data_IF_196953926442
#
_entry.id   IF_196953926442
#
_cell.length_a   1.000
_cell.length_b   1.000
_cell.length_c   1.000
_cell.angle_alpha   90.00
_cell.angle_beta   90.00
_cell.angle_gamma   90.00
#
_symmetry.space_group_name_H-M   'P 1'
#
loop_
_entity.id
_entity.type
_entity.pdbx_description
1 polymer ?
#
# COMPACT_ATOMS: atom_id res chain seq x y z
N UNK A 1 -3.09 -6.65 -6.94
CA UNK A 1 -1.82 -6.44 -6.38
C UNK A 1 -1.41 -6.27 -5.07
N UNK A 2 -0.42 -6.55 -4.56
CA UNK A 2 -0.31 -6.96 -3.14
C UNK A 2 -0.27 -5.80 -2.35
N UNK A 3 -0.86 -5.31 -0.93
CA UNK A 3 -0.89 -4.26 -0.29
C UNK A 3 0.64 -3.86 -0.42
N UNK A 4 1.72 -4.50 -0.45
CA UNK A 4 3.43 -3.53 -0.10
C UNK A 4 3.48 -2.92 -1.41
N UNK A 5 3.05 -3.36 -2.38
CA UNK A 5 3.08 -2.53 -3.91
C UNK A 5 2.43 -1.51 -3.80
N UNK A 6 1.13 -0.80 -3.21
CA UNK A 6 0.72 0.19 -3.16
C UNK A 6 1.04 1.56 -3.41
N UNK A 7 2.23 1.33 -2.31
CA UNK A 7 3.06 3.13 -2.89
C UNK A 7 3.90 3.29 -3.96
N UNK A 8 3.98 2.01 -4.30
CA UNK A 8 5.16 2.04 -5.49
C UNK A 8 4.36 2.23 -6.85
N UNK A 9 2.72 1.48 -6.80
CA UNK A 9 1.69 1.59 -7.56
C UNK A 9 1.25 3.23 -7.68
N UNK A 10 1.12 3.98 -6.74
CA UNK A 10 0.57 5.31 -6.37
C UNK A 10 2.08 6.39 -7.15
N UNK A 11 3.16 5.67 -7.35
CA UNK A 11 4.29 6.83 -7.41
C UNK A 11 4.29 6.39 -8.91
N UNK A 12 4.13 4.95 -9.59
CA UNK A 12 4.34 5.13 -10.74
C UNK A 12 3.04 5.57 -11.26
N UNK A 13 1.99 5.68 -11.05
CA UNK A 13 0.79 6.37 -11.56
C UNK A 13 1.35 7.84 -11.75
N UNK A 14 1.87 8.71 -10.66
CA UNK A 14 2.50 10.15 -10.84
C UNK A 14 3.19 10.19 -11.77
N UNK A 15 4.52 9.10 -11.55
CA UNK A 15 5.25 9.36 -12.66
C UNK A 15 4.70 9.14 -14.26
N UNK A 16 3.47 8.27 -14.55
CA UNK A 16 2.94 8.28 -15.78
C UNK A 16 2.33 9.52 -16.49
N UNK A 17 2.23 9.91 -15.48
CA UNK A 17 1.07 11.73 -15.56
C UNK A 17 1.91 12.81 -14.93
N UNK A 18 2.91 13.15 -16.01
CA UNK A 18 4.27 14.51 -15.55
C UNK A 18 2.68 15.68 -15.09
N UNK A 19 1.99 15.99 -15.65
CA UNK A 19 1.00 16.80 -15.72
C UNK A 19 0.25 16.61 -14.90
N UNK A 20 0.21 16.00 -14.05
CA UNK A 20 -0.82 15.70 -12.64
C UNK A 20 -0.93 16.28 -11.63
N UNK A 21 -2.43 17.29 -11.85
CA UNK A 21 -2.63 17.85 -10.57
C UNK A 21 -4.07 16.99 -9.84
N UNK A 22 -3.82 16.78 -8.99
CA UNK A 22 -4.46 15.76 -8.42
C UNK A 22 -4.75 15.93 -6.40
N UNK A 23 -5.73 14.79 -6.19
CA UNK A 23 -5.89 14.96 -4.84
C UNK A 23 -5.69 12.90 -4.21
N UNK A 24 -4.67 12.58 -3.55
CA UNK A 24 -4.86 11.24 -3.30
C UNK A 24 -5.60 11.35 -1.71
N UNK A 25 -6.68 10.14 -2.00
CA UNK A 25 -7.43 9.84 -0.71
C UNK A 25 -7.10 8.67 -0.05
N UNK A 26 -6.30 8.80 1.20
CA UNK A 26 -6.21 7.84 2.30
C UNK A 26 -7.23 7.57 3.09
N UNK A 27 -7.53 7.11 3.91
CA UNK A 27 -8.03 6.42 5.03
C UNK A 27 -7.84 7.10 6.23
N UNK A 28 -6.72 6.87 6.82
CA UNK A 28 -6.39 7.82 8.35
C UNK A 28 -5.61 8.96 8.26
N UNK A 29 -5.43 10.12 9.25
CA UNK A 29 -4.46 10.92 9.02
C UNK A 29 -2.68 10.31 9.03
N UNK A 30 -2.75 9.24 9.86
CA UNK A 30 -1.22 8.63 10.15
C UNK A 30 -1.09 8.04 8.38
N UNK A 31 -1.54 7.00 7.61
CA UNK A 31 -1.46 7.10 6.42
C UNK A 31 -1.33 8.39 5.01
N UNK A 32 -1.88 9.11 5.58
CA UNK A 32 -2.14 10.98 4.87
C UNK A 32 -0.69 11.26 5.12
N UNK A 33 0.08 11.26 6.25
CA UNK A 33 1.33 12.25 6.52
C UNK A 33 2.26 11.03 6.32
N UNK A 34 2.08 9.79 6.06
CA UNK A 34 3.70 8.97 6.05
C UNK A 34 3.36 8.74 4.54
N UNK A 35 2.07 9.06 3.47
CA UNK A 35 2.51 8.90 2.01
C UNK A 35 2.81 10.57 1.60
N UNK A 36 2.13 11.36 2.41
CA UNK A 36 2.71 12.66 2.19
C UNK A 36 4.77 12.60 2.19
N UNK A 37 5.05 12.89 3.63
CA UNK A 37 6.48 12.66 3.85
C UNK A 37 7.04 11.34 2.50
N UNK A 38 6.67 10.40 2.46
CA UNK A 38 7.51 9.41 1.36
C UNK A 38 7.42 10.04 -0.43
N UNK A 39 6.45 11.18 -0.63
CA UNK A 39 6.48 11.41 -1.54
C UNK A 39 7.69 13.00 -1.72
N UNK A 40 7.19 14.17 -0.89
CA UNK A 40 8.17 14.91 -0.35
C UNK A 40 9.81 14.04 -0.82
N UNK A 41 9.71 13.49 -0.31
CA UNK A 41 11.09 12.87 -0.46
C UNK A 41 11.76 12.11 -1.15
N UNK A 42 10.34 11.58 -1.99
CA UNK A 42 11.02 10.79 -3.64
C UNK A 42 10.79 12.38 -4.41
N UNK A 43 11.03 13.61 -4.33
CA UNK A 43 10.77 14.67 -4.73
C UNK A 43 9.86 14.64 -5.59
N UNK A 44 8.32 14.72 -5.25
CA UNK A 44 7.30 15.33 -5.59
C UNK A 44 7.04 16.07 -4.76
N UNK A 45 6.52 17.38 -5.91
CA UNK A 45 5.45 18.70 -4.67
C UNK A 45 4.18 18.38 -4.17
N UNK A 46 4.45 17.75 -3.33
CA UNK A 46 3.13 17.17 -2.66
C UNK A 46 3.02 17.38 -1.45
N UNK A 47 1.59 17.46 -0.37
CA UNK A 47 1.62 17.64 0.75
C UNK A 47 0.56 17.08 1.33
N UNK A 48 0.54 16.79 2.37
CA UNK A 48 -0.55 16.50 3.49
C UNK A 48 -1.84 17.47 3.83
N UNK A 49 -3.29 17.20 3.94
CA UNK A 49 -3.81 17.92 4.55
C UNK A 49 -4.72 16.92 5.40
N UNK A 50 -5.29 16.96 6.75
CA UNK A 50 -5.53 15.89 7.49
C UNK A 50 -6.05 17.07 8.84
N UNK A 51 -6.93 16.64 9.69
CA UNK A 51 -7.46 17.02 10.95
C UNK A 51 -6.77 17.57 12.07
N UNK A 52 -5.25 17.25 12.08
CA UNK A 52 -4.53 17.45 13.29
C UNK A 52 -3.44 18.30 12.73
N UNK A 53 -3.55 18.95 11.79
CA UNK A 53 -3.14 20.59 10.92
C UNK A 53 -4.25 21.88 11.66
N UNK A 54 -3.35 22.75 12.33
CA UNK A 54 -4.17 23.92 12.79
C UNK A 54 -4.81 25.03 11.06
N UNK A 55 -6.01 25.35 11.46
CA UNK A 55 -6.29 26.29 10.37
C UNK A 55 -5.59 26.79 9.67
N UNK A 56 -4.03 27.72 9.94
CA UNK A 56 -3.11 28.29 9.28
C UNK A 56 -2.45 27.52 8.74
N UNK A 57 -1.97 26.15 8.75
CA UNK A 57 -1.21 25.39 8.11
C UNK A 57 -2.42 24.63 7.16
N UNK A 58 -3.25 24.51 7.29
CA UNK A 58 -4.34 24.03 6.09
C UNK A 58 -4.34 25.27 4.77
N UNK A 59 -4.66 26.38 5.35
CA UNK A 59 -4.85 27.55 4.25
C UNK A 59 -3.42 27.56 3.75
N UNK A 60 -2.51 27.62 4.13
CA UNK A 60 -0.54 27.51 3.75
C UNK A 60 -0.76 26.45 2.47
N UNK A 61 -1.21 25.13 3.12
CA UNK A 61 -1.10 24.00 2.06
C UNK A 61 -2.13 24.37 0.61
N UNK A 62 -3.50 24.93 1.26
CA UNK A 62 -4.45 24.99 0.56
C UNK A 62 -4.09 26.30 -0.72
N UNK A 63 -3.22 27.32 -0.38
CA UNK A 63 -3.01 28.11 -0.91
C UNK A 63 -2.21 28.15 -2.33
N UNK A 64 -0.71 27.21 -1.32
CA UNK A 64 0.39 26.76 -2.69
C UNK A 64 -0.68 25.34 -3.74
N UNK A 65 -1.65 24.46 -3.37
CA UNK A 65 -2.78 23.84 -4.38
C UNK A 65 -3.20 24.56 -5.18
N UNK A 66 -3.54 25.71 -5.10
CA UNK A 66 -4.91 26.63 -5.82
C UNK A 66 -3.68 27.36 -6.55
N UNK A 67 -2.38 27.64 -6.09
CA UNK A 67 -1.28 28.48 -7.30
C UNK A 67 -0.65 27.40 -7.81
N UNK A 68 -1.19 26.38 -8.09
CA UNK A 68 -0.07 24.95 -8.63
C UNK A 68 1.12 24.84 -8.20
N UNK A 69 1.62 25.53 -7.33
CA UNK A 69 2.94 25.00 -6.80
C UNK A 69 2.54 23.85 -6.50
N UNK A 70 1.33 23.42 -5.28
CA UNK A 70 1.90 21.95 -4.99
C UNK A 70 0.43 21.47 -6.26
N UNK A 71 1.51 20.04 -6.94
CA UNK A 71 0.49 18.97 -7.75
C UNK A 71 -0.18 18.19 -7.09
N UNK A 72 -0.17 17.02 -5.99
CA UNK A 72 -0.16 16.52 -5.01
C UNK A 72 -0.81 16.80 -4.22
N UNK A 73 -2.14 16.98 -3.45
CA UNK A 73 -2.46 17.04 -2.53
C UNK A 73 -2.95 15.39 -1.89
N UNK A 74 -2.09 15.05 -0.66
CA UNK A 74 -2.63 13.55 -0.18
C UNK A 74 -3.34 14.36 1.11
N UNK A 75 -5.13 13.64 1.83
CA UNK A 75 -5.98 14.08 2.35
C UNK A 75 -6.93 12.78 2.80
N UNK A 76 -7.51 13.09 4.13
CA UNK A 76 -8.70 12.20 4.77
C UNK A 76 -9.67 12.99 4.31
N UNK A 77 -11.00 12.26 3.96
CA UNK A 77 -12.24 12.39 3.81
C UNK A 77 -12.62 13.67 4.50
N UNK A 78 -12.37 13.83 5.66
CA UNK A 78 -12.77 14.68 6.79
C UNK A 78 -12.12 16.07 6.35
N UNK A 79 -10.83 15.98 5.74
CA UNK A 79 -10.04 17.13 5.47
C UNK A 79 -10.48 17.64 4.19
N UNK A 80 -10.76 16.90 2.93
CA UNK A 80 -11.08 16.95 2.06
C UNK A 80 -12.63 17.64 1.75
N UNK A 81 -13.20 17.56 2.95
CA UNK A 81 -14.83 18.55 2.61
C UNK A 81 -14.48 19.66 3.00
N UNK A 82 -15.33 20.61 2.08
CA UNK A 82 -15.24 21.88 1.93
C UNK A 82 -14.11 22.99 1.13
N UNK A 83 -12.96 21.24 0.46
CA UNK A 83 -12.37 22.07 -0.28
C UNK A 83 -12.91 22.60 -1.49
N UNK A 84 -12.90 24.34 -1.66
CA UNK A 84 -13.40 24.39 -3.29
C UNK A 84 -11.95 23.80 -4.03
N UNK A 85 -12.13 22.79 -4.22
CA UNK A 85 -10.58 22.98 -5.49
C UNK A 85 -11.71 21.51 -6.73
N UNK A 86 -11.58 22.32 -7.62
CA UNK A 86 -12.58 22.20 -9.13
C UNK A 86 -11.25 21.81 -9.37
N UNK A 87 -11.28 21.35 -11.04
CA UNK A 87 -10.50 21.18 -12.17
C UNK A 87 -9.54 20.33 -11.77
N UNK A 88 -9.50 19.23 -10.70
CA UNK A 88 -8.51 18.07 -11.14
C UNK A 88 -8.17 17.56 -12.18
N UNK A 89 -7.19 17.18 -12.70
CA UNK A 89 -6.49 16.12 -13.93
C UNK A 89 -6.99 14.77 -12.97
N UNK A 90 -6.69 14.31 -11.76
CA UNK A 90 -6.78 13.27 -11.24
C UNK A 90 -7.47 13.24 -9.59
N UNK A 91 -8.12 12.14 -9.45
CA UNK A 91 -8.50 11.76 -8.35
C UNK A 91 -7.97 10.47 -7.93
N UNK A 92 -7.13 9.86 -6.91
CA UNK A 92 -6.57 8.93 -6.56
C UNK A 92 -7.09 8.07 -5.14
N UNK A 93 -7.79 6.95 -5.16
CA UNK A 93 -8.05 6.41 -4.33
C UNK A 93 -7.09 5.46 -3.67
N UNK A 94 -5.72 5.93 -2.95
CA UNK A 94 -5.09 5.18 -2.32
C UNK A 94 -5.68 4.34 -1.23
N UNK A 95 -6.62 4.28 -0.45
CA UNK A 95 -7.43 3.72 0.11
C UNK A 95 -8.98 3.87 -0.14
N UNK A 96 -9.77 2.74 -0.41
CA UNK A 96 -11.11 2.63 -0.37
C UNK A 96 -12.07 3.07 0.38
N UNK A 97 -12.79 4.00 -0.08
CA UNK A 97 -13.86 4.35 0.98
C UNK A 97 -14.52 3.25 1.66
N UNK A 98 -15.10 2.97 3.21
CA UNK A 98 -16.15 2.19 3.32
C UNK A 98 -17.82 2.53 2.85
N UNK A 99 -18.23 3.59 2.66
CA UNK A 99 -19.16 4.45 2.03
C UNK A 99 -18.83 4.69 0.67
N UNK A 100 -19.87 3.87 -0.82
CA UNK A 100 -19.58 3.84 -2.10
C UNK A 100 -20.13 5.32 -2.22
N UNK A 101 -20.97 6.34 -1.83
CA UNK A 101 -21.47 7.74 -1.85
C UNK A 101 -19.85 8.85 -1.50
N UNK A 102 -19.08 8.26 -0.49
CA UNK A 102 -17.85 8.57 -0.28
C UNK A 102 -17.19 8.80 -1.49
N UNK A 103 -16.83 7.87 -2.30
CA UNK A 103 -16.63 7.30 -3.72
C UNK A 103 -16.57 8.58 -4.58
N UNK A 104 -18.32 8.57 -4.49
CA UNK A 104 -18.61 9.67 -5.51
C UNK A 104 -18.67 11.27 -5.20
N UNK A 105 -18.34 11.69 -4.02
CA UNK A 105 -17.74 12.37 -3.80
C UNK A 105 -16.46 13.20 -3.94
N UNK A 106 -15.86 11.53 -3.78
CA UNK A 106 -13.88 12.15 -3.87
C UNK A 106 -14.14 12.10 -5.62
N UNK A 107 -14.71 11.58 -6.17
CA UNK A 107 -14.39 11.65 -7.45
C UNK A 107 -14.87 12.73 -8.30
N UNK A 108 -16.20 13.46 -7.69
CA UNK A 108 -16.45 14.68 -8.25
C UNK A 108 -15.79 16.05 -8.06
N UNK A 109 -14.61 15.70 -7.68
CA UNK A 109 -13.58 16.76 -7.63
C UNK A 109 -12.49 16.83 -8.96
N UNK A 110 -13.02 15.95 -9.90
CA UNK A 110 -12.41 16.08 -11.35
C UNK A 110 -13.41 16.02 -11.95
N UNK A 111 -13.59 16.04 -13.40
CA UNK A 111 -14.13 16.17 -14.84
C UNK A 111 -15.50 17.21 -14.58
N UNK A 112 -15.41 18.02 -14.10
CA UNK A 112 -16.05 19.37 -14.05
C UNK A 112 -16.14 20.20 -14.98
N UNK A 113 -17.19 21.31 -15.00
CA UNK A 113 -17.38 22.15 -16.44
C UNK A 113 -16.57 21.70 -17.50
N UNK A 114 -17.34 20.91 -18.10
CA UNK A 114 -16.94 20.07 -19.51
C UNK A 114 -15.57 19.31 -19.74
N UNK A 115 -14.73 19.89 -18.71
CA UNK A 115 -13.71 19.04 -18.72
C UNK A 115 -13.51 17.05 -18.41
N UNK A 116 -12.82 16.33 -19.19
CA UNK A 116 -12.15 15.47 -18.43
C UNK A 116 -11.45 15.17 -17.25
N UNK A 117 -11.63 14.20 -16.36
CA UNK A 117 -11.41 13.61 -15.00
C UNK A 117 -10.87 12.23 -15.24
N UNK A 118 -9.49 12.13 -14.84
CA UNK A 118 -9.99 10.56 -14.13
C UNK A 118 -9.73 10.47 -12.81
N UNK A 119 -10.54 9.06 -12.37
CA UNK A 119 -10.48 9.07 -11.22
C UNK A 119 -10.06 7.85 -11.62
N UNK A 120 -8.97 7.32 -10.18
CA UNK A 120 -8.10 5.78 -10.25
C UNK A 120 -8.45 5.51 -8.47
N UNK A 121 -8.72 4.26 -8.60
CA UNK A 121 -9.08 3.20 -7.44
C UNK A 121 -7.60 2.08 -7.03
N UNK A 122 -6.94 2.42 -6.24
CA UNK A 122 -5.81 1.29 -6.24
C UNK A 122 -6.24 0.36 -4.98
N UNK A 123 -6.77 -1.03 -6.03
CA UNK A 123 -7.29 -1.75 -5.09
C UNK A 123 -6.32 -3.23 -5.08
N UNK A 124 -6.21 -4.03 -4.15
CA UNK A 124 -5.87 -5.20 -3.85
C UNK A 124 -6.62 -6.27 -4.44
N UNK A 125 -6.77 -7.75 -4.25
CA UNK A 125 -7.56 -8.43 -4.32
C UNK A 125 -8.73 -8.82 -3.70
N UNK A 126 -8.34 -9.00 -2.51
CA UNK A 126 -9.50 -8.68 -1.19
C UNK A 126 -10.28 -7.43 -1.05
N UNK A 127 -10.29 -6.69 -1.69
CA UNK A 127 -11.16 -5.49 -1.98
C UNK A 127 -12.37 -5.71 -3.32
N UNK A 128 -12.19 -6.82 -3.98
CA UNK A 128 -13.22 -6.92 -4.82
C UNK A 128 -14.49 -6.92 -4.77
N UNK A 129 -15.16 -6.87 -3.81
CA UNK A 129 -16.24 -7.12 -2.93
C UNK A 129 -16.95 -5.53 -2.88
N UNK A 130 -15.48 -4.53 -2.36
CA UNK A 130 -15.85 -2.88 -2.29
C UNK A 130 -15.82 -2.69 -3.65
N UNK A 131 -15.38 -2.75 -4.70
CA UNK A 131 -15.37 -2.29 -6.00
C UNK A 131 -16.70 -2.31 -6.58
N UNK A 132 -17.01 -3.86 -6.21
CA UNK A 132 -18.60 -4.07 -6.68
C UNK A 132 -19.53 -3.44 -5.91
N UNK A 133 -19.61 -3.17 -5.26
CA UNK A 133 -20.41 -2.45 -3.97
C UNK A 133 -20.70 -0.73 -4.01
N UNK A 134 -19.64 -0.36 -4.77
CA UNK A 134 -19.33 1.31 -5.65
C UNK A 134 -19.69 1.08 -6.95
N UNK A 135 -20.08 0.12 -7.85
CA UNK A 135 -20.08 -0.20 -9.04
C UNK A 135 -21.63 0.24 -9.33
N UNK A 136 -22.62 -0.94 -8.02
CA UNK A 136 -23.60 -1.17 -8.40
C UNK A 136 -24.05 0.43 -7.63
N UNK A 137 -23.50 1.22 -6.58
CA UNK A 137 -24.38 2.51 -6.05
C UNK A 137 -24.32 3.02 -6.83
N UNK A 138 -23.01 3.45 -7.23
CA UNK A 138 -22.64 4.82 -8.34
C UNK A 138 -22.83 4.46 -9.07
N UNK A 139 -23.82 3.37 -9.86
CA UNK A 139 -23.85 3.19 -11.30
C UNK A 139 -22.82 3.47 -12.23
N UNK A 140 -21.54 2.77 -11.66
CA UNK A 140 -20.13 3.46 -12.58
C UNK A 140 -19.96 1.83 -12.82
N UNK A 141 -18.89 1.85 -14.14
CA UNK A 141 -17.85 0.58 -14.02
C UNK A 141 -16.82 0.61 -14.07
N UNK A 142 -15.85 -0.11 -13.35
CA UNK A 142 -14.36 0.55 -13.12
C UNK A 142 -13.77 -0.59 -14.22
N UNK A 143 -12.74 0.46 -15.45
CA UNK A 143 -12.08 -0.36 -15.75
C UNK A 143 -10.91 -0.35 -15.37
N UNK A 144 -10.38 -1.90 -15.20
CA UNK A 144 -9.27 -2.41 -14.77
C UNK A 144 -8.21 -2.36 -15.85
N UNK A 145 -7.09 -1.55 -14.80
CA UNK A 145 -5.93 -0.95 -16.21
C UNK A 145 -4.49 -1.84 -14.99
N UNK A 146 -3.51 -2.04 -15.89
CA UNK A 146 -2.24 -2.79 -15.32
C UNK A 146 -1.46 -1.61 -15.12
N UNK A 147 -0.41 -1.76 -14.03
CA UNK A 147 0.57 -0.78 -13.28
C UNK A 147 1.51 -0.63 -14.23
N UNK A 148 1.91 0.67 -15.05
CA UNK A 148 2.19 0.95 -16.07
C UNK A 148 3.80 0.50 -15.28
N UNK A 149 4.15 0.25 -16.93
CA UNK A 149 5.78 -0.55 -16.59
C UNK A 149 6.94 0.93 -16.21
N UNK A 150 8.06 -0.04 -16.11
CA UNK A 150 9.03 1.09 -16.03
C UNK A 150 9.34 2.33 -17.66
N UNK A 151 9.46 1.07 -18.23
CA UNK A 151 9.57 1.31 -19.86
C UNK A 151 8.47 2.03 -20.11
N UNK A 152 7.33 1.66 -20.31
CA UNK A 152 6.02 2.89 -20.65
C UNK A 152 6.47 4.15 -19.50
N UNK A 153 6.92 4.52 -18.51
CA UNK A 153 6.94 5.67 -17.73
C UNK A 153 7.68 6.35 -18.24
N UNK A 154 8.94 5.79 -18.37
CA UNK A 154 9.93 6.16 -18.76
C UNK A 154 10.01 7.06 -20.47
N UNK A 155 9.37 6.17 -21.32
CA UNK A 155 9.37 6.75 -22.88
C UNK A 155 8.22 8.11 -22.88
N UNK A 156 7.09 7.90 -21.67
CA UNK A 156 6.07 9.10 -21.40
C UNK A 156 6.63 10.60 -21.19
N UNK A 157 7.81 9.93 -20.05
CA UNK A 157 8.20 11.70 -19.53
C UNK A 157 9.47 11.93 -20.63
N UNK A 158 10.15 11.03 -21.45
CA UNK A 158 11.04 11.37 -22.21
C UNK A 158 10.50 12.55 -23.31
N UNK A 159 9.60 11.62 -23.59
CA UNK A 159 8.58 12.61 -24.56
C UNK A 159 7.77 14.28 -24.23
N UNK A 160 7.31 14.06 -23.07
CA UNK A 160 6.96 15.02 -22.44
C UNK A 160 8.08 16.27 -22.13
N UNK A 161 9.17 15.27 -21.77
CA UNK A 161 10.86 16.58 -21.91
C UNK A 161 10.81 16.91 -23.19
N UNK A 162 10.73 16.20 -24.30
CA UNK A 162 10.78 16.63 -25.52
C UNK A 162 9.83 18.26 -25.87
N UNK A 163 8.73 17.97 -25.61
CA UNK A 163 7.85 18.45 -25.99
C UNK A 163 7.86 19.82 -24.87
N UNK A 164 8.26 19.58 -23.86
CA UNK A 164 8.47 21.09 -23.35
C UNK A 164 9.60 21.50 -23.55
N UNK A 165 10.70 21.24 -24.50
CA UNK A 165 11.94 21.88 -24.82
C UNK A 165 11.00 22.64 -25.92
N UNK A 166 10.12 21.90 -26.61
CA UNK A 166 9.90 22.37 -28.04
C UNK A 166 9.27 23.86 -27.85
N UNK A 167 8.61 23.97 -26.67
CA UNK A 167 7.69 24.93 -26.17
C UNK A 167 8.48 26.22 -25.84
N UNK A 168 9.66 25.65 -25.01
CA UNK A 168 10.43 26.71 -24.52
C UNK A 168 10.43 27.85 -25.15
N UNK A 169 10.60 29.31 -24.46
CA UNK A 169 10.39 30.40 -25.35
C UNK A 169 11.86 30.81 -24.91
N UNK A 170 12.98 31.11 -25.52
CA UNK A 170 14.09 31.69 -25.73
C UNK A 170 13.96 32.60 -25.65
N UNK A 171 14.70 33.39 -24.08
CA UNK A 171 14.90 34.73 -23.71
C UNK A 171 16.57 35.15 -24.27
N UNK A 172 15.83 35.54 -25.86
CA UNK A 172 17.58 35.83 -26.78
C UNK A 172 18.98 36.74 -25.63
N UNK A 173 18.22 38.05 -25.17
CA UNK A 173 18.66 38.69 -24.15
C UNK A 173 19.78 38.39 -23.61
N UNK A 174 18.97 37.38 -22.50
CA UNK A 174 19.85 37.03 -21.39
C UNK A 174 20.86 35.67 -21.77
N UNK A 175 20.83 35.01 -22.84
CA UNK A 175 21.80 33.65 -23.57
C UNK A 175 22.27 34.37 -24.23
N UNK A 176 22.17 35.47 -25.04
CA UNK A 176 23.27 35.73 -26.15
C UNK A 176 24.89 36.16 -25.82
N UNK A 177 25.12 36.73 -24.48
CA UNK A 177 26.39 36.72 -23.89
C UNK A 177 26.78 35.65 -23.84
N UNK A 178 26.52 34.36 -23.58
CA UNK A 178 27.15 32.94 -23.13
C UNK A 178 27.25 32.08 -24.49
N UNK A 179 26.39 32.64 -25.63
CA UNK A 179 26.09 31.97 -26.84
C UNK A 179 27.47 31.83 -27.61
N UNK A 180 28.42 32.35 -27.34
CA UNK A 180 29.56 31.96 -28.25
C UNK A 180 30.81 30.63 -27.45
N UNK A 181 30.97 31.72 -26.66
CA UNK A 181 32.39 30.23 -25.58
C UNK A 181 30.62 28.79 -25.07
N UNK A 182 29.72 28.93 -25.53
CA UNK A 182 28.78 27.62 -25.64
C UNK A 182 28.84 26.91 -27.15
N UNK A 183 29.05 27.62 -28.01
CA UNK A 183 29.22 26.80 -29.01
C UNK A 183 30.90 26.43 -29.62
N UNK A 184 31.83 27.34 -28.99
CA UNK A 184 32.98 26.90 -29.03
C UNK A 184 33.31 25.39 -28.52
N UNK A 185 32.57 25.58 -26.97
CA UNK A 185 32.75 24.15 -26.23
C UNK A 185 31.96 22.91 -26.80
N UNK A 186 30.97 23.10 -27.66
CA UNK A 186 30.20 22.14 -27.71
C UNK A 186 30.83 21.53 -29.70
N UNK A 187 31.52 22.18 -29.94
CA UNK A 187 31.60 22.38 -31.85
C UNK A 187 31.89 21.18 -32.10
N UNK A 188 32.91 20.42 -30.89
CA UNK A 188 33.10 18.65 -31.34
C UNK A 188 32.14 17.51 -31.24
N UNK A 189 30.85 18.40 -30.95
CA UNK A 189 29.86 17.18 -31.22
C UNK A 189 28.96 17.32 -32.56
N UNK A 190 28.73 16.77 -32.72
CA UNK A 190 27.36 16.17 -33.83
C UNK A 190 26.18 16.74 -33.27
N UNK A 191 25.63 17.30 -34.11
CA UNK A 191 24.20 17.13 -33.92
C UNK A 191 23.36 16.39 -32.82
N UNK A 192 23.68 14.84 -33.70
CA UNK A 192 22.85 13.49 -33.00
C UNK A 192 23.59 13.50 -31.63
N UNK A 193 25.10 13.62 -31.21
CA UNK A 193 25.63 13.39 -30.17
C UNK A 193 25.24 14.65 -28.92
N UNK A 194 24.74 15.82 -29.36
CA UNK A 194 24.52 16.76 -28.72
C UNK A 194 22.90 16.60 -27.69
N UNK A 195 22.40 15.58 -29.18
CA UNK A 195 21.28 15.46 -28.18
C UNK A 195 21.00 14.36 -27.48
N UNK A 196 21.97 13.09 -27.66
CA UNK A 196 22.06 12.47 -26.64
C UNK A 196 22.35 12.87 -25.37
N UNK A 197 23.36 13.48 -25.59
CA UNK A 197 24.22 14.18 -24.22
C UNK A 197 23.19 14.12 -23.72
N UNK A 198 22.59 15.42 -24.18
CA UNK A 198 21.02 16.03 -23.28
C UNK A 198 20.17 16.09 -22.72
N UNK A 199 19.90 14.70 -23.60
CA UNK A 199 18.91 13.75 -22.40
C UNK A 199 19.38 13.02 -22.22
N UNK A 200 20.68 12.12 -21.95
CA UNK A 200 21.15 11.71 -21.23
C UNK A 200 21.63 12.31 -19.70
N UNK A 201 22.05 13.83 -20.23
CA UNK A 201 22.22 14.67 -18.24
C UNK A 201 21.00 14.72 -17.66
N UNK A 202 19.93 14.87 -18.52
CA UNK A 202 18.40 15.46 -17.86
C UNK A 202 17.77 13.81 -17.10
N UNK A 203 17.60 12.73 -17.64
CA UNK A 203 17.37 11.68 -17.58
C UNK A 203 17.76 10.41 -17.11
N UNK A 204 19.06 10.56 -17.16
CA UNK A 204 20.25 9.00 -16.94
C UNK A 204 19.26 9.02 -15.49
N UNK A 205 19.69 9.89 -14.36
CA UNK A 205 18.76 9.29 -12.90
C UNK A 205 17.69 8.86 -13.02
N UNK A 206 16.42 9.38 -13.78
CA UNK A 206 15.26 8.44 -13.79
C UNK A 206 14.94 7.03 -14.32
N UNK A 207 16.07 7.30 -16.13
CA UNK A 207 15.80 5.86 -16.29
C UNK A 207 16.96 4.54 -15.42
N UNK A 208 17.63 5.10 -14.86
CA UNK A 208 18.21 4.13 -13.79
C UNK A 208 17.51 3.99 -12.61
N UNK A 209 16.67 4.53 -12.30
CA UNK A 209 15.33 4.16 -10.98
C UNK A 209 14.75 3.21 -11.81
N UNK A 210 14.25 3.52 -12.56
CA UNK A 210 13.23 2.14 -13.25
C UNK A 210 13.88 1.06 -13.87
N UNK A 211 15.03 0.99 -14.30
CA UNK A 211 15.93 -0.12 -14.54
C UNK A 211 16.48 -0.81 -13.53
N UNK A 212 16.21 -0.67 -12.62
CA UNK A 212 16.49 -1.28 -11.53
C UNK A 212 15.44 -1.55 -10.37
N UNK A 213 14.14 -1.13 -10.68
CA UNK A 213 12.65 -1.24 -10.07
C UNK A 213 12.10 -2.36 -10.55
N UNK A 214 12.03 -3.33 -9.68
CA UNK A 214 11.03 -4.42 -10.62
C UNK A 214 9.60 -3.95 -10.95
N UNK A 215 9.03 -4.36 -12.11
CA UNK A 215 7.60 -4.10 -11.66
C UNK A 215 6.83 -4.64 -11.40
N UNK A 216 6.17 -4.03 -10.95
CA UNK A 216 4.60 -4.65 -10.28
C UNK A 216 3.88 -5.48 -10.93
N UNK A 217 4.08 -6.90 -10.09
CA UNK A 217 3.24 -8.02 -10.58
C UNK A 217 2.04 -7.75 -10.46
N UNK A 218 0.86 -7.85 -11.44
CA UNK A 218 -0.21 -7.86 -11.53
C UNK A 218 -0.51 -9.47 -10.75
N UNK A 219 -1.33 -9.38 -9.98
CA UNK A 219 -1.81 -10.73 -9.33
C UNK A 219 -3.01 -10.89 -10.15
N UNK A 220 -3.00 -12.39 -10.77
CA UNK A 220 -4.34 -12.66 -11.70
C UNK A 220 -4.19 -12.55 -12.93
N UNK A 221 -2.78 -12.74 -13.73
CA UNK A 221 -4.05 -13.41 -15.09
C UNK A 221 -4.46 -15.18 -15.01
N UNK A 222 -5.23 -14.68 -14.31
CA UNK A 222 -6.78 -16.16 -14.37
C UNK A 222 -6.70 -16.51 -15.73
N UNK A 223 -6.72 -17.34 -16.73
CA UNK A 223 -6.72 -17.38 -18.02
C UNK A 223 -8.70 -17.56 -17.90
N UNK A 224 -9.48 -16.44 -18.45
CA UNK A 224 -10.49 -16.61 -19.14
C UNK A 224 -10.42 -17.43 -20.36
N UNK A 225 -10.04 -18.83 -20.21
CA UNK A 225 -10.45 -19.71 -21.15
C UNK A 225 -12.09 -20.75 -20.47
N UNK A 226 -13.29 -20.66 -21.12
CA UNK A 226 -14.14 -20.86 -20.48
C UNK A 226 -14.21 -22.58 -20.94
N UNK A 227 -15.09 -23.15 -19.99
CA UNK A 227 -15.76 -24.27 -20.37
C UNK A 227 -15.23 -25.55 -19.77
N UNK A 228 -15.88 -26.61 -19.37
CA UNK A 228 -15.75 -27.54 -18.41
C UNK A 228 -15.52 -27.62 -16.99
N UNK A 229 -16.18 -27.82 -16.07
CA UNK A 229 -16.43 -28.07 -15.04
C UNK A 229 -15.72 -29.78 -14.27
N UNK A 230 -15.37 -29.96 -14.17
CA UNK A 230 -14.59 -30.86 -13.49
C UNK A 230 -14.16 -31.21 -12.37
N UNK A 231 -14.01 -32.12 -11.43
CA UNK A 231 -13.81 -31.89 -10.00
C UNK A 231 -12.58 -31.37 -9.62
N UNK A 232 -12.89 -30.83 -8.48
CA UNK A 232 -11.85 -30.01 -8.26
C UNK A 232 -10.36 -31.19 -7.19
N UNK A 233 -9.58 -31.24 -8.54
CA UNK A 233 -8.27 -31.98 -7.96
C UNK A 233 -7.10 -31.27 -7.97
N UNK A 234 -6.57 -30.79 -6.34
CA UNK A 234 -5.89 -29.91 -6.11
C UNK A 234 -4.41 -30.20 -6.68
N UNK A 235 -4.41 -29.15 -7.53
CA UNK A 235 -3.09 -29.00 -8.36
C UNK A 235 -1.96 -28.31 -7.50
N UNK A 236 -0.98 -29.05 -7.43
CA UNK A 236 0.39 -28.59 -6.49
C UNK A 236 0.72 -27.21 -7.59
N UNK A 237 1.01 -25.95 -7.14
CA UNK A 237 1.60 -24.72 -7.30
C UNK A 237 3.23 -25.64 -7.21
N UNK A 238 4.08 -24.77 -7.85
CA UNK A 238 5.42 -25.38 -7.85
C UNK A 238 5.68 -24.99 -6.60
N UNK A 239 5.78 -25.67 -5.08
CA UNK A 239 6.49 -25.49 -4.37
C UNK A 239 7.68 -26.13 -3.89
N UNK A 240 8.88 -25.22 -3.84
CA UNK A 240 10.24 -26.17 -3.98
C UNK A 240 9.60 -27.27 -2.40
N UNK A 241 9.91 -28.41 -2.59
CA UNK A 241 9.80 -29.65 -1.64
C UNK A 241 10.08 -29.25 -0.45
N UNK A 242 9.26 -29.11 0.28
CA UNK A 242 9.52 -28.54 2.10
C UNK A 242 9.56 -29.82 2.41
N UNK A 243 10.04 -29.76 3.24
CA UNK A 243 10.57 -31.15 3.96
C UNK A 243 10.35 -30.99 5.33
N UNK A 244 9.55 -31.91 5.89
CA UNK A 244 9.58 -31.49 7.73
C UNK A 244 10.63 -32.28 8.41
N UNK A 245 11.54 -31.10 9.01
CA UNK A 245 12.37 -31.88 10.80
C UNK A 245 11.49 -31.64 12.01
N UNK A 246 12.39 -32.72 12.58
CA UNK A 246 11.91 -32.44 14.09
C UNK A 246 13.43 -31.97 14.91
N UNK A 247 13.00 -31.01 15.65
CA UNK A 247 14.45 -30.73 16.20
C UNK A 247 13.53 -30.73 18.11
N UNK A 248 14.96 -31.72 18.76
CA UNK A 248 15.23 -31.59 20.22
C UNK A 248 14.62 -30.52 21.01
N UNK A 249 14.41 -29.53 21.15
CA UNK A 249 13.82 -28.66 21.74
C UNK A 249 12.13 -28.07 21.45
N UNK A 250 11.72 -27.67 22.38
CA UNK A 250 10.35 -27.11 22.73
C UNK A 250 10.06 -26.37 23.68
N UNK A 251 8.67 -25.78 24.30
CA UNK A 251 8.10 -25.02 25.14
C UNK A 251 8.98 -25.06 26.11
N UNK A 252 9.74 -26.00 26.93
CA UNK A 252 10.04 -26.34 28.19
C UNK A 252 11.30 -25.71 28.09
N UNK A 253 12.45 -25.50 26.64
CA UNK A 253 13.33 -25.22 26.60
C UNK A 253 13.53 -23.80 25.89
N UNK A 254 12.19 -23.15 26.23
CA UNK A 254 11.70 -21.46 26.26
C UNK A 254 11.74 -21.44 24.43
N UNK A 255 11.59 -22.24 23.73
CA UNK A 255 11.64 -21.79 22.27
C UNK A 255 10.41 -21.58 22.09
N UNK A 256 10.45 -20.08 21.16
CA UNK A 256 9.75 -19.20 20.37
C UNK A 256 10.17 -19.67 18.58
N UNK A 257 8.48 -18.99 17.85
CA UNK A 257 9.01 -19.21 16.60
C UNK A 257 10.11 -18.50 16.11
N UNK A 258 10.56 -16.74 16.57
CA UNK A 258 11.29 -16.59 16.57
C UNK A 258 12.96 -17.10 16.74
N UNK A 259 12.89 -17.20 18.25
CA UNK A 259 14.51 -18.04 18.78
C UNK A 259 14.50 -18.97 17.66
N UNK A 260 13.60 -20.17 16.96
CA UNK A 260 13.84 -21.17 15.74
C UNK A 260 14.30 -20.63 14.57
N UNK A 261 13.74 -19.52 14.00
CA UNK A 261 14.05 -18.83 12.86
C UNK A 261 15.64 -18.35 13.32
N UNK A 262 15.89 -17.27 14.15
CA UNK A 262 17.25 -16.96 14.41
C UNK A 262 17.96 -18.11 14.56
N UNK A 263 17.93 -18.89 15.19
CA UNK A 263 18.97 -20.38 15.51
C UNK A 263 19.05 -20.85 14.14
N UNK A 264 17.97 -21.33 13.27
CA UNK A 264 18.11 -21.96 11.73
C UNK A 264 19.37 -21.03 10.51
N UNK A 265 18.91 -19.47 10.94
CA UNK A 265 19.41 -18.60 10.35
C UNK A 265 21.30 -18.53 10.41
N UNK A 266 21.54 -18.46 11.93
CA UNK A 266 22.60 -18.41 12.52
C UNK A 266 23.71 -20.01 12.35
N UNK A 267 22.77 -20.94 12.37
CA UNK A 267 23.72 -22.05 11.80
C UNK A 267 23.96 -22.14 10.15
N UNK A 268 23.28 -21.80 9.67
CA UNK A 268 23.24 -21.62 8.06
C UNK A 268 23.41 -20.29 7.33
N UNK A 269 24.52 -19.07 8.49
CA UNK A 269 24.24 -18.22 7.87
C UNK A 269 24.23 -17.40 6.81
N UNK A 270 22.58 -17.06 7.00
CA UNK A 270 22.31 -16.73 6.05
C UNK A 270 20.46 -16.13 6.25
N UNK A 271 20.09 -14.82 6.12
CA UNK A 271 18.72 -14.25 6.35
C UNK A 271 17.46 -14.73 5.15
N UNK A 272 18.32 -15.53 4.56
CA UNK A 272 17.20 -15.24 3.31
C UNK A 272 16.65 -17.12 3.03
N UNK A 273 16.75 -17.41 4.19
CA UNK A 273 16.09 -18.59 4.50
C UNK A 273 14.70 -19.21 4.47
N UNK A 274 13.61 -19.83 3.46
CA UNK A 274 12.48 -19.64 3.59
C UNK A 274 12.12 -21.10 4.41
N UNK A 275 11.40 -20.58 5.80
CA UNK A 275 10.77 -21.66 6.67
C UNK A 275 9.02 -21.64 6.70
N UNK A 276 8.64 -22.58 5.99
CA UNK A 276 7.06 -22.81 6.25
C UNK A 276 6.47 -23.00 7.63
N UNK A 277 5.69 -24.04 7.89
CA UNK A 277 5.36 -24.17 9.08
C UNK A 277 5.88 -24.79 9.98
N UNK A 278 5.81 -23.94 11.15
CA UNK A 278 6.12 -24.16 12.84
C UNK A 278 5.58 -24.49 13.61
N UNK A 279 5.58 -25.83 13.75
CA UNK A 279 4.80 -26.33 15.80
C UNK A 279 5.40 -26.50 16.54
N UNK A 280 5.49 -26.02 17.55
CA UNK A 280 5.98 -26.03 18.76
C UNK A 280 5.37 -26.71 20.20
N UNK A 281 5.64 -28.12 20.19
CA UNK A 281 5.76 -28.50 21.47
C UNK A 281 6.07 -28.87 22.42
N UNK A 282 5.72 -29.52 23.44
CA UNK A 282 6.33 -29.14 24.55
C UNK A 282 7.82 -29.62 24.81
N UNK A 283 8.32 -30.73 24.05
CA UNK A 283 10.01 -31.04 24.49
C UNK A 283 10.35 -31.07 22.90
N UNK A 284 9.94 -31.09 21.75
CA UNK A 284 10.64 -30.75 20.40
C UNK A 284 9.75 -29.80 19.66
N UNK A 285 9.96 -29.89 18.57
CA UNK A 285 9.58 -28.85 17.35
C UNK A 285 9.42 -29.13 16.06
N UNK A 286 7.99 -29.21 15.38
CA UNK A 286 8.36 -30.15 14.25
C UNK A 286 8.77 -28.39 13.37
N UNK A 287 9.34 -28.14 11.92
CA UNK A 287 8.72 -27.15 11.08
C UNK A 287 9.62 -27.40 9.66
N UNK A 288 9.05 -27.06 8.80
CA UNK A 288 8.98 -26.89 7.32
C UNK A 288 10.12 -26.06 6.79
N UNK A 289 10.67 -26.96 5.87
CA UNK A 289 12.11 -25.75 5.54
C UNK A 289 12.17 -26.60 3.88
N UNK A 290 13.15 -25.76 2.81
CA UNK A 290 13.19 -25.99 1.85
C UNK A 290 14.36 -27.34 1.82
N UNK A 291 13.85 -28.25 1.19
CA UNK A 291 14.64 -29.54 0.64
C UNK A 291 16.17 -29.60 0.20
N UNK A 292 16.88 -28.42 -0.18
CA UNK A 292 17.93 -27.68 -1.06
C UNK A 292 18.66 -27.58 0.31
N UNK A 293 18.39 -27.10 1.67
CA UNK A 293 19.66 -27.33 2.32
C UNK A 293 19.64 -28.22 3.64
N UNK A 294 18.79 -29.28 3.32
CA UNK A 294 19.01 -30.32 3.89
C UNK A 294 20.01 -30.69 4.77
N UNK A 295 21.19 -31.07 3.65
CA UNK A 295 22.43 -31.38 4.25
C UNK A 295 23.15 -30.33 5.46
N UNK A 296 22.93 -29.43 4.29
CA UNK A 296 23.75 -28.54 5.51
C UNK A 296 22.77 -28.19 6.55
N UNK A 297 21.72 -28.41 7.33
CA UNK A 297 21.02 -28.29 8.42
C UNK A 297 21.19 -29.00 9.29
N UNK A 298 21.31 -30.31 8.98
CA UNK A 298 21.57 -31.80 9.68
C UNK A 298 23.04 -31.33 10.16
N UNK A 299 23.96 -31.21 9.25
CA UNK A 299 25.64 -31.39 9.29
C UNK A 299 26.16 -30.05 10.60
N UNK A 300 25.09 -28.69 10.42
CA UNK A 300 25.39 -27.26 11.18
C UNK A 300 24.59 -27.28 12.40
N UNK A 301 23.54 -27.99 12.49
CA UNK A 301 22.73 -27.92 13.88
C UNK A 301 23.04 -28.01 15.27
N UNK A 302 23.27 -29.65 14.63
CA UNK A 302 24.22 -30.26 16.11
C UNK A 302 25.57 -29.96 16.70
N UNK A 303 25.91 -28.82 16.23
CA UNK A 303 27.26 -28.64 16.31
C UNK A 303 26.73 -26.66 16.99
N UNK A 304 25.83 -26.37 17.27
CA UNK A 304 25.11 -25.23 18.16
C UNK A 304 24.40 -25.36 19.35
N UNK A 305 24.91 -25.29 20.53
CA UNK A 305 23.79 -25.26 22.13
C UNK A 305 23.02 -24.15 21.93
N UNK A 306 21.64 -24.60 22.89
CA UNK A 306 20.48 -23.92 22.92
C UNK A 306 19.93 -23.60 24.02
N UNK A 307 20.75 -22.72 25.02
CA UNK A 307 20.50 -22.74 26.84
C UNK A 307 20.96 -24.07 27.01
N UNK A 308 22.17 -24.10 27.16
CA UNK A 308 23.19 -25.19 26.98
C UNK A 308 22.69 -26.81 26.43
N UNK A 309 21.46 -26.91 25.88
CA UNK A 309 21.18 -27.70 25.50
C UNK A 309 21.92 -28.55 24.11
N UNK A 310 21.99 -29.33 24.02
CA UNK A 310 22.81 -29.93 22.64
C UNK A 310 21.46 -30.00 21.36
N UNK A 311 21.71 -29.90 20.43
CA UNK A 311 20.65 -29.48 19.56
C UNK A 311 20.82 -31.25 18.79
N UNK A 312 19.54 -31.65 18.50
CA UNK A 312 19.79 -33.20 17.73
C UNK A 312 18.26 -32.62 16.51
N UNK A 313 18.78 -32.91 15.40
CA UNK A 313 18.07 -32.58 14.05
C UNK A 313 17.54 -33.85 13.31
N UNK A 314 16.51 -34.46 13.00
CA UNK A 314 15.80 -35.60 12.26
C UNK A 314 14.71 -35.06 11.67
N UNK A 315 14.44 -35.71 9.73
CA UNK A 315 13.81 -35.40 9.19
C UNK A 315 12.83 -36.64 9.80
N UNK A 316 11.56 -36.25 9.53
CA UNK A 316 10.10 -36.45 9.97
C UNK A 316 9.00 -36.49 9.33
N UNK A 317 8.18 -37.36 8.89
CA UNK A 317 6.99 -37.69 8.35
C UNK A 317 5.76 -37.02 9.14
N UNK A 318 6.21 -36.84 9.61
CA UNK A 318 4.59 -36.03 10.95
C UNK A 318 4.88 -34.43 10.35
N UNK A 319 3.61 -34.00 10.00
CA UNK A 319 3.35 -32.57 9.41
C UNK A 319 2.74 -31.77 10.46
N UNK A 320 3.21 -30.51 10.37
CA UNK A 320 2.71 -29.61 10.96
C UNK A 320 1.50 -29.29 11.36
N UNK A 321 1.00 -29.19 12.26
CA UNK A 321 -0.34 -29.22 12.45
C UNK A 321 -1.18 -27.68 12.83
N UNK A 322 -1.38 -27.23 12.01
CA UNK A 322 -2.12 -25.67 11.54
C UNK A 322 -3.27 -25.66 12.87
N UNK A 323 -2.76 -25.00 14.32
CA UNK A 323 -3.75 -24.88 14.96
C UNK A 323 -4.23 -23.21 14.82
N UNK A 324 -5.69 -23.49 14.02
CA UNK A 324 -6.45 -22.36 14.09
C UNK A 324 -7.21 -22.46 15.14
N UNK A 325 -6.74 -21.37 16.05
CA UNK A 325 -7.01 -20.67 17.22
C UNK A 325 -8.78 -21.15 17.43
N UNK A 326 -9.07 -21.76 17.50
CA UNK A 326 -10.59 -22.35 17.89
C UNK A 326 -10.96 -21.30 19.50
N UNK A 327 -10.49 -20.72 19.82
CA UNK A 327 -10.47 -19.92 21.10
C UNK A 327 -10.86 -18.71 21.31
N UNK A 328 -10.76 -18.16 19.92
CA UNK A 328 -11.34 -16.32 20.27
C UNK A 328 -12.69 -16.91 19.71
N UNK A 329 -13.40 -17.77 19.50
CA UNK A 329 -14.72 -17.83 18.57
C UNK A 329 -15.34 -17.47 19.62
N UNK A 330 -15.29 -18.89 20.97
CA UNK A 330 -15.94 -18.54 21.76
C UNK A 330 -15.68 -17.40 23.13
N UNK A 331 -15.11 -16.71 23.13
CA UNK A 331 -14.91 -15.33 24.10
C UNK A 331 -15.81 -14.08 23.09
N UNK A 332 -16.18 -13.73 22.01
CA UNK A 332 -17.13 -13.25 21.34
C UNK A 332 -18.68 -13.73 21.43
N UNK A 333 -18.80 -14.97 21.54
CA UNK A 333 -20.38 -15.24 21.95
C UNK A 333 -20.83 -14.73 23.23
N UNK A 334 -19.79 -14.92 24.59
CA UNK A 334 -19.88 -14.91 25.98
C UNK A 334 -20.35 -13.46 26.30
N UNK A 335 -19.15 -12.46 25.33
CA UNK A 335 -19.52 -10.83 25.67
C UNK A 335 -20.72 -10.44 25.09
N UNK A 336 -21.07 -10.95 23.92
CA UNK A 336 -22.35 -9.92 22.90
C UNK A 336 -23.66 -10.49 23.95
N UNK A 337 -23.53 -12.19 25.17
CA UNK A 337 -24.94 -12.07 25.80
C UNK A 337 -24.97 -11.34 26.87
N UNK A 338 -24.01 -10.91 27.46
CA UNK A 338 -23.25 -9.75 28.87
C UNK A 338 -23.86 -8.47 28.22
N UNK A 339 -23.54 -7.98 26.90
CA UNK A 339 -23.79 -6.21 26.85
C UNK A 339 -25.53 -6.37 26.40
N UNK A 340 -26.31 -8.00 26.13
CA UNK A 340 -27.65 -7.63 25.93
C UNK A 340 -28.20 -7.47 27.29
N UNK A 341 -28.14 -8.35 28.44
CA UNK A 341 -28.70 -8.39 29.59
C UNK A 341 -28.74 -6.85 30.23
N UNK A 342 -27.75 -5.85 29.86
CA UNK A 342 -27.27 -4.69 30.70
C UNK A 342 -27.96 -3.55 29.92
N UNK A 343 -28.45 -3.88 28.44
CA UNK A 343 -29.02 -2.57 28.11
C UNK A 343 -30.66 -3.11 28.25
N UNK A 344 -30.53 -3.70 28.53
CA UNK A 344 -32.32 -4.04 29.36
C UNK A 344 -32.28 -3.42 30.51
N UNK A 345 -31.75 -3.33 31.39
CA UNK A 345 -32.16 -2.47 32.68
C UNK A 345 -31.81 -1.17 33.03
N UNK A 346 -31.01 -0.66 31.60
CA UNK A 346 -30.92 1.02 31.66
C UNK A 346 -31.86 1.43 31.19
N UNK A 347 -32.72 0.92 30.24
CA UNK A 347 -34.31 1.23 29.70
C UNK A 347 -34.95 1.26 31.08
N UNK A 348 -34.66 0.60 31.87
CA UNK A 348 -36.23 0.62 32.90
C UNK A 348 -36.27 1.56 33.71
N UNK A 349 -34.86 2.12 34.00
CA UNK A 349 -34.32 3.26 35.06
C UNK A 349 -34.64 4.26 34.69
N UNK A 350 -34.79 5.05 33.35
CA UNK A 350 -34.73 6.50 32.79
C UNK A 350 -36.03 6.97 32.54
N UNK A 351 -36.89 5.61 33.17
CA UNK A 351 -38.79 6.15 32.25
C UNK A 351 -39.33 6.61 33.47
N UNK A 352 -38.50 6.54 34.41
CA UNK A 352 -38.94 6.44 36.33
C UNK A 352 -38.90 8.21 36.93
N UNK A 353 -37.62 8.45 36.42
CA UNK A 353 -37.54 9.80 36.55
C UNK A 353 -37.68 10.98 35.48
N UNK A 354 -38.52 11.16 34.58
CA UNK A 354 -39.40 11.78 34.08
C UNK A 354 -40.60 12.04 34.38
N UNK A 355 -41.46 11.36 35.27
CA UNK A 355 -42.24 11.41 35.86
C UNK A 355 -42.50 12.71 36.95
N UNK A 356 -41.35 12.07 37.43
CA UNK A 356 -41.00 13.28 39.28
C UNK A 356 -41.06 14.33 38.60
N UNK A 357 -40.38 14.89 37.70
CA UNK A 357 -40.35 16.62 37.71
C UNK A 357 -41.25 17.22 37.06
N UNK A 358 -42.57 16.27 36.55
CA UNK A 358 -43.77 17.19 35.76
C UNK A 358 -44.46 17.63 36.80
N UNK A 359 -44.70 16.65 38.02
CA UNK A 359 -45.63 17.22 39.22
C UNK A 359 -45.28 18.38 40.23
N UNK A 360 -43.84 18.94 40.05
CA UNK A 360 -43.26 19.76 40.95
C UNK A 360 -43.33 21.38 40.29
N UNK A 361 -43.70 21.04 39.00
CA UNK A 361 -44.34 22.41 38.32
C UNK A 361 -45.52 23.16 38.75
N UNK A 362 -46.69 22.31 39.39
CA UNK A 362 -48.21 22.58 39.18
C UNK A 362 -48.24 23.12 39.97
N UNK A 363 -47.59 22.85 41.42
CA UNK A 363 -48.16 23.54 43.23
C UNK A 363 -46.98 24.67 43.20
N UNK A 364 -47.02 26.04 42.16
CA UNK A 364 -45.90 27.16 42.50
C UNK A 364 -46.38 28.32 41.96
N UNK A 365 -47.87 28.06 41.93
CA UNK A 365 -48.55 29.60 41.40
C UNK A 365 -49.99 29.23 42.03
N UNK A 366 -50.05 30.01 43.01
CA UNK A 366 -50.95 30.57 44.10
C UNK A 366 -50.21 31.48 45.09
#
# INVERSE_FOLDING_TARGET
MNSKDKYDTLKRIADFNPDIYGIVFCRTRRETQQIANKFMNDGYNADAIHGELSQSQRDDVMSKFRQKSLQILIATDVAARGLDVDSLTHVINYSLPDDPEVYTHRSGRTGRAGKNGISIAISNSREGRKLKSIENKSQINFIRKDVPSGKDICSKQLFKLIERIQKVKVDQKQIEPFLEDIYSKLESLSREDLIKHFVSAEFNKFLDYYNKSKDVKNENKRNDKGENRKPFNKRSSNRNSFINFSINIGRKNGVSPIELISLINRALKSNEIEIGGIDIRESYTIFEIDGSIKNDLIKKIPKIDFNGNSLSIKQTEEKVEKRFSKEKKKKRYSSAKRNRNNSERDYKTKGNFRNKRKNKRKNKRF
#
